data_IF_856332512210
#
_entry.id   IF_856332512210
#
_cell.length_a   1.000
_cell.length_b   1.000
_cell.length_c   1.000
_cell.angle_alpha   90.00
_cell.angle_beta   90.00
_cell.angle_gamma   90.00
#
_symmetry.space_group_name_H-M   'P 1'
#
loop_
_entity.id
_entity.type
_entity.pdbx_description
1 polymer ?
#
# COMPACT_ATOMS: atom_id res chain seq x y z
N UNK A 1 15.70 3.92 -13.65
CA UNK A 1 15.23 2.73 -13.20
C UNK A 1 13.78 3.42 -12.47
N UNK A 2 12.96 2.97 -12.70
CA UNK A 2 11.44 3.33 -12.44
C UNK A 2 10.84 2.90 -11.08
N UNK A 3 10.93 3.36 -9.72
CA UNK A 3 10.16 2.59 -8.41
C UNK A 3 8.41 2.76 -8.30
N UNK A 4 8.43 1.83 -7.98
CA UNK A 4 7.06 1.72 -8.03
C UNK A 4 6.68 1.75 -6.25
N UNK A 5 5.79 3.09 -5.44
CA UNK A 5 5.92 3.15 -3.98
C UNK A 5 7.41 3.36 -3.42
N UNK A 6 8.22 3.53 -4.19
CA UNK A 6 9.32 4.28 -4.10
C UNK A 6 10.31 2.26 -3.20
N UNK A 7 9.52 1.46 -3.99
CA UNK A 7 10.43 0.37 -3.49
C UNK A 7 11.15 -0.05 -4.41
N UNK A 8 12.62 -0.58 -3.95
CA UNK A 8 14.12 -0.78 -4.79
C UNK A 8 14.61 -2.25 -4.21
N UNK A 9 14.53 -3.56 -5.55
CA UNK A 9 14.89 -4.50 -5.25
C UNK A 9 16.54 -4.48 -5.61
N UNK A 10 17.61 -4.64 -4.52
CA UNK A 10 18.75 -5.07 -5.16
C UNK A 10 19.56 -6.04 -5.42
N UNK A 11 20.46 -6.00 -5.92
CA UNK A 11 21.04 -7.47 -6.97
C UNK A 11 22.26 -7.73 -6.10
N UNK A 12 22.60 -7.02 -5.10
CA UNK A 12 23.37 -7.45 -3.77
C UNK A 12 22.53 -8.08 -2.92
N UNK A 13 22.22 -8.92 -2.03
CA UNK A 13 22.08 -9.57 -1.17
C UNK A 13 20.52 -9.98 -1.09
N UNK A 14 19.28 -9.83 -2.48
CA UNK A 14 17.66 -9.59 -2.47
C UNK A 14 17.15 -8.64 -1.61
N UNK A 15 17.80 -7.67 -0.97
CA UNK A 15 17.79 -6.80 -0.26
C UNK A 15 16.22 -5.88 -0.64
N UNK A 16 15.14 -5.39 0.00
CA UNK A 16 14.14 -4.72 -0.63
C UNK A 16 14.04 -3.32 0.60
N UNK A 17 14.88 -1.90 -0.55
CA UNK A 17 14.58 -1.36 0.31
C UNK A 17 13.57 -0.12 0.07
N UNK A 18 12.77 0.50 0.64
CA UNK A 18 11.58 1.25 1.06
C UNK A 18 12.02 2.52 1.29
N UNK A 19 11.21 3.79 0.77
CA UNK A 19 11.71 5.22 1.58
C UNK A 19 10.12 5.35 1.15
N UNK A 20 10.13 6.56 2.23
CA UNK A 20 9.09 7.57 2.16
C UNK A 20 7.87 7.93 0.91
N UNK A 21 7.52 7.97 0.77
CA UNK A 21 6.02 8.04 -0.51
C UNK A 21 5.27 8.80 -0.51
N UNK A 22 4.35 9.04 -1.84
CA UNK A 22 3.07 9.56 -1.63
C UNK A 22 1.74 9.37 -0.48
N UNK A 23 2.37 7.60 -0.21
CA UNK A 23 1.26 6.68 0.06
C UNK A 23 2.09 6.77 1.94
N UNK A 24 3.22 7.31 1.90
CA UNK A 24 3.99 6.92 3.25
C UNK A 24 4.55 5.88 2.60
N UNK A 25 5.59 5.08 3.52
CA UNK A 25 6.12 4.27 3.96
C UNK A 25 5.96 3.25 3.98
N UNK A 26 6.15 2.33 2.66
CA UNK A 26 5.54 0.79 1.95
C UNK A 26 6.47 -0.21 2.08
N UNK A 27 5.77 -0.80 2.95
CA UNK A 27 6.54 -2.45 3.45
C UNK A 27 6.56 -3.27 2.47
N UNK A 28 5.42 -3.29 1.46
CA UNK A 28 4.87 -4.47 0.29
C UNK A 28 3.93 -4.13 -0.25
N UNK A 29 4.05 -4.57 -1.80
CA UNK A 29 2.04 -4.69 -2.65
C UNK A 29 2.24 -5.73 -3.53
N UNK A 30 1.04 -5.87 -3.49
CA UNK A 30 1.07 -7.18 -4.68
C UNK A 30 -0.22 -6.14 -5.88
N UNK A 31 -0.14 -7.14 -6.57
CA UNK A 31 -1.51 -5.86 -8.21
C UNK A 31 -1.33 -7.46 -9.13
N UNK A 32 -2.46 -7.23 -9.24
CA UNK A 32 -2.94 -7.83 -10.62
C UNK A 32 -3.45 -7.03 -11.63
N UNK A 33 -3.96 -7.48 -13.16
CA UNK A 33 -4.46 -6.27 -14.15
C UNK A 33 -5.03 -7.39 -14.68
N UNK A 34 -6.11 -7.15 -14.70
CA UNK A 34 -7.20 -7.83 -15.13
C UNK A 34 -8.51 -7.30 -16.29
N UNK A 35 -9.21 -7.70 -17.09
CA UNK A 35 -9.94 -7.03 -17.90
C UNK A 35 -11.66 -7.17 -17.39
N UNK A 36 -12.40 -5.67 -17.40
CA UNK A 36 -13.24 -5.63 -16.85
C UNK A 36 -14.31 -6.04 -18.17
N UNK A 37 -15.54 -6.51 -17.46
CA UNK A 37 -16.76 -6.34 -18.69
C UNK A 37 -17.27 -5.72 -19.66
N UNK A 38 -16.11 -5.11 -20.04
CA UNK A 38 -16.45 -4.08 -21.00
C UNK A 38 -14.49 -4.04 -21.70
N UNK A 39 -13.72 -5.11 -21.65
CA UNK A 39 -12.85 -5.51 -22.60
C UNK A 39 -11.88 -4.63 -21.83
N UNK A 40 -12.01 -3.59 -21.12
CA UNK A 40 -10.29 -2.67 -20.37
C UNK A 40 -9.95 -3.22 -19.53
N UNK A 41 -8.40 -3.12 -19.20
CA UNK A 41 -7.49 -3.38 -18.68
C UNK A 41 -7.80 -2.79 -17.01
N UNK A 42 -8.07 -3.24 -15.73
CA UNK A 42 -7.97 -2.54 -14.60
C UNK A 42 -6.70 -3.31 -13.53
N UNK A 43 -6.34 -2.13 -12.64
CA UNK A 43 -5.20 -3.05 -11.96
C UNK A 43 -6.29 -2.66 -10.78
N UNK A 44 -5.73 -4.15 -10.12
CA UNK A 44 -6.29 -4.81 -8.22
C UNK A 44 -5.04 -4.33 -7.60
N UNK A 45 -5.03 -4.16 -6.90
CA UNK A 45 -4.02 -3.96 -5.87
C UNK A 45 -3.60 -3.85 -4.20
N UNK A 46 -3.21 -4.56 -3.81
CA UNK A 46 -2.64 -4.36 -2.35
C UNK A 46 -1.45 -3.86 -1.98
N UNK A 47 -1.49 -2.70 -0.63
CA UNK A 47 -0.37 -1.91 -0.58
C UNK A 47 0.01 -1.75 1.05
N UNK A 48 0.90 -2.28 1.89
CA UNK A 48 1.07 -2.48 3.12
C UNK A 48 1.79 -1.43 3.48
N UNK A 49 1.16 -0.54 4.15
CA UNK A 49 2.24 0.22 4.51
C UNK A 49 2.87 -0.10 6.19
N UNK A 50 3.93 0.37 6.64
CA UNK A 50 4.32 0.37 7.54
C UNK A 50 3.79 1.39 8.88
N UNK A 51 3.60 0.71 9.61
CA UNK A 51 2.54 1.41 10.84
C UNK A 51 1.03 1.41 10.74
N UNK A 52 0.76 0.63 9.60
CA UNK A 52 -0.74 0.79 9.38
C UNK A 52 -1.27 -0.17 10.59
N UNK A 53 -2.39 0.59 10.88
CA UNK A 53 -2.78 -0.60 12.60
C UNK A 53 -3.83 -1.92 11.69
N UNK A 54 -4.17 -2.76 12.89
CA UNK A 54 -4.31 -4.28 12.46
C UNK A 54 -5.80 -3.58 12.93
N UNK A 55 -6.80 -4.28 12.23
CA UNK A 55 -8.10 -4.54 11.43
C UNK A 55 -8.86 -3.66 13.12
N UNK A 56 -8.39 -4.82 14.17
CA UNK A 56 -9.50 -4.27 15.63
C UNK A 56 -8.91 -3.24 16.15
N UNK A 57 -7.60 -2.50 15.72
CA UNK A 57 -7.23 -1.02 16.31
C UNK A 57 -7.58 0.31 15.19
N UNK A 58 -8.16 -0.26 13.79
CA UNK A 58 -9.07 0.53 12.93
C UNK A 58 -10.52 0.68 13.34
N UNK A 59 -11.11 -0.49 14.02
CA UNK A 59 -12.41 -0.86 14.60
C UNK A 59 -12.30 0.18 15.84
N UNK A 60 -11.16 0.33 16.58
CA UNK A 60 -11.55 0.68 18.04
C UNK A 60 -11.27 2.49 17.03
N UNK A 61 -10.49 3.13 16.52
CA UNK A 61 -10.60 4.48 16.12
C UNK A 61 -11.52 4.79 15.42
N UNK A 62 -11.98 4.22 14.57
CA UNK A 62 -13.35 4.56 13.93
C UNK A 62 -14.21 4.84 14.98
N UNK A 63 -14.14 4.50 16.58
CA UNK A 63 -15.28 4.85 16.98
C UNK A 63 -15.19 6.27 17.91
N UNK A 64 -13.93 6.76 17.66
CA UNK A 64 -13.44 8.28 18.08
C UNK A 64 -14.05 9.16 16.99
N UNK A 65 -14.30 10.44 16.96
CA UNK A 65 -14.86 11.50 16.60
C UNK A 65 -13.96 12.53 15.88
N UNK A 66 -12.93 12.80 16.78
CA UNK A 66 -11.82 13.12 16.03
C UNK A 66 -10.97 11.92 15.07
N UNK A 67 -10.86 11.41 15.00
CA UNK A 67 -10.31 10.01 13.77
C UNK A 67 -10.83 10.08 12.97
N UNK A 68 -12.62 9.68 12.46
CA UNK A 68 -13.43 9.78 11.76
C UNK A 68 -13.27 11.29 11.17
N UNK A 69 -13.20 12.52 11.63
CA UNK A 69 -13.05 14.01 10.74
C UNK A 69 -11.80 13.88 10.29
N UNK A 70 -10.48 12.95 10.32
CA UNK A 70 -9.85 13.01 9.19
C UNK A 70 -9.24 11.70 8.66
N UNK A 71 -10.62 11.22 8.04
CA UNK A 71 -10.28 10.30 7.20
C UNK A 71 -11.47 10.67 6.16
#
# INVERSE_FOLDING_TARGET
>A
MKKLFQIRVTNRERQVESKMGVLGHVKSYFGVVESQGRGTLHLHLFVWLQGAPSADEIIEALGHEDFRERI
#
